data_IF_512462734150
#
_entry.id   IF_512462734150
#
_cell.length_a   1.000
_cell.length_b   1.000
_cell.length_c   1.000
_cell.angle_alpha   90.00
_cell.angle_beta   90.00
_cell.angle_gamma   90.00
#
_symmetry.space_group_name_H-M   'P 1'
#
loop_
_entity.id
_entity.type
_entity.pdbx_description
1 polymer ?
#
# COMPACT_ATOMS: atom_id res chain seq x y z
N UNK A 1 18.36 13.51 14.95
CA UNK A 1 17.50 12.57 15.17
C UNK A 1 16.87 12.20 16.71
N UNK A 2 15.54 12.27 17.33
CA UNK A 2 14.73 11.92 18.29
C UNK A 2 15.07 10.91 18.96
N UNK A 3 15.24 11.37 19.93
CA UNK A 3 15.79 9.43 21.01
C UNK A 3 14.59 8.81 21.51
N UNK A 4 14.65 7.84 21.60
CA UNK A 4 13.52 7.05 22.45
C UNK A 4 12.84 7.79 23.85
N UNK A 5 13.89 8.84 24.25
CA UNK A 5 13.47 9.41 25.72
C UNK A 5 12.22 10.70 24.74
N UNK A 6 12.93 10.91 24.02
CA UNK A 6 11.67 12.33 23.50
C UNK A 6 10.68 12.07 22.79
N UNK A 7 10.72 10.47 22.10
CA UNK A 7 9.76 10.02 20.82
C UNK A 7 9.68 8.76 20.82
N UNK A 8 8.48 8.21 21.25
CA UNK A 8 7.97 6.47 21.55
C UNK A 8 7.74 6.36 20.55
N UNK A 9 7.78 5.34 19.19
CA UNK A 9 7.07 4.57 17.94
C UNK A 9 6.57 3.05 18.82
N UNK A 10 6.55 3.19 20.03
CA UNK A 10 6.13 1.77 20.13
C UNK A 10 6.56 0.32 19.57
N UNK A 11 7.82 0.63 18.63
CA UNK A 11 8.83 -0.42 17.79
C UNK A 11 8.17 -0.18 16.67
N UNK A 12 7.18 0.50 15.94
CA UNK A 12 6.30 0.81 14.68
C UNK A 12 7.31 1.07 13.63
N UNK A 13 7.62 0.83 12.91
CA UNK A 13 8.90 1.24 11.54
C UNK A 13 8.11 2.47 10.96
N UNK A 14 9.05 3.34 10.73
CA UNK A 14 8.80 4.48 9.47
C UNK A 14 7.78 4.31 8.07
N UNK A 15 6.88 4.19 8.32
CA UNK A 15 6.18 4.07 7.15
C UNK A 15 5.80 5.66 6.21
N UNK A 16 6.58 5.74 4.99
CA UNK A 16 6.28 7.06 4.50
C UNK A 16 4.94 7.60 3.81
N UNK A 17 4.12 6.29 3.63
CA UNK A 17 2.53 6.50 3.17
C UNK A 17 1.53 6.97 4.99
N UNK A 18 2.13 7.12 5.78
CA UNK A 18 1.45 8.05 7.07
C UNK A 18 0.73 8.73 6.61
N UNK A 19 -0.73 9.26 7.10
CA UNK A 19 -1.09 10.31 6.83
C UNK A 19 -0.72 11.35 7.66
N UNK A 20 0.52 11.29 8.45
CA UNK A 20 0.63 12.28 9.32
C UNK A 20 2.19 12.61 8.29
N UNK A 21 2.20 12.13 7.61
CA UNK A 21 3.81 12.06 6.56
C UNK A 21 3.33 13.47 5.83
N UNK A 22 4.39 14.53 5.57
CA UNK A 22 4.31 15.47 5.07
C UNK A 22 4.53 14.79 3.56
N UNK A 23 4.03 15.72 2.33
CA UNK A 23 4.81 15.32 1.28
C UNK A 23 6.06 15.55 0.80
N UNK A 24 6.90 15.30 -0.14
CA UNK A 24 8.20 15.64 -0.82
C UNK A 24 8.43 17.38 -0.84
N UNK A 25 7.71 17.54 -1.46
CA UNK A 25 7.52 19.18 -1.46
C UNK A 25 6.52 20.20 -0.67
N UNK A 26 6.41 19.71 0.89
CA UNK A 26 5.86 20.11 1.96
C UNK A 26 6.73 21.48 2.40
N UNK A 27 6.46 22.12 2.02
CA UNK A 27 7.21 23.66 2.32
C UNK A 27 7.95 23.95 1.28
N UNK A 28 8.55 23.40 0.07
CA UNK A 28 9.43 23.59 -1.03
C UNK A 28 8.71 25.14 -2.10
N UNK A 29 9.66 25.90 -1.96
CA UNK A 29 9.72 27.18 -2.61
C UNK A 29 9.70 26.66 -4.19
N UNK A 30 8.27 27.35 -5.07
CA UNK A 30 8.11 26.96 -6.29
C UNK A 30 7.92 25.19 -6.41
N UNK A 31 7.65 24.51 -5.80
CA UNK A 31 7.15 23.36 -5.46
C UNK A 31 8.49 22.27 -6.02
N UNK A 32 9.59 22.42 -5.18
CA UNK A 32 10.81 22.12 -5.16
C UNK A 32 10.68 20.67 -4.10
N UNK A 33 11.10 19.87 -4.50
CA UNK A 33 11.25 18.93 -3.30
C UNK A 33 12.35 19.19 -2.25
N UNK A 34 11.66 19.26 -0.96
CA UNK A 34 12.50 19.28 -0.01
C UNK A 34 13.00 18.68 1.33
N UNK A 35 12.15 17.33 0.91
CA UNK A 35 12.15 16.03 1.48
C UNK A 35 12.42 15.07 0.65
N UNK A 36 14.02 14.51 0.94
CA UNK A 36 13.91 13.45 -0.42
C UNK A 36 14.29 11.64 0.74
N UNK A 37 12.92 10.78 0.35
CA UNK A 37 13.40 9.26 1.18
C UNK A 37 15.09 8.87 0.82
N UNK A 38 15.46 8.60 1.80
CA UNK A 38 16.98 7.29 1.64
C UNK A 38 15.99 6.26 0.35
N UNK A 39 14.88 5.98 0.31
CA UNK A 39 14.76 4.86 -1.32
C UNK A 39 13.59 5.93 -1.68
N UNK A 40 14.25 6.24 -3.05
CA UNK A 40 13.71 6.94 -3.46
C UNK A 40 12.28 6.88 -4.39
N UNK A 41 11.97 5.77 -4.51
CA UNK A 41 10.50 4.99 -4.45
C UNK A 41 9.50 6.10 -3.21
N UNK A 42 9.63 5.81 -2.89
CA UNK A 42 8.87 6.66 -1.93
C UNK A 42 8.30 7.78 -1.78
N UNK A 43 8.95 8.47 -2.78
CA UNK A 43 8.70 9.97 -2.69
C UNK A 43 7.27 10.62 -3.14
N UNK A 44 6.43 9.87 -4.04
CA UNK A 44 5.17 9.71 -4.30
C UNK A 44 4.22 9.03 -3.22
N UNK A 45 4.71 8.24 -2.28
CA UNK A 45 4.30 7.62 -1.57
C UNK A 45 3.71 8.57 0.15
N UNK A 46 4.49 9.78 0.04
CA UNK A 46 4.88 10.54 1.19
C UNK A 46 3.70 11.55 0.84
N UNK A 47 3.02 12.57 1.53
CA UNK A 47 1.78 13.05 1.64
C UNK A 47 1.18 12.23 1.58
N UNK A 48 0.62 11.16 2.28
CA UNK A 48 -0.53 10.26 1.51
C UNK A 48 -2.43 10.89 2.21
N UNK A 49 -2.88 10.26 1.11
CA UNK A 49 -4.05 10.48 1.63
C UNK A 49 -4.84 9.46 2.74
N UNK A 50 -4.09 8.71 2.88
CA UNK A 50 -4.86 7.49 3.52
C UNK A 50 -4.08 7.29 4.75
N UNK A 51 -5.06 6.65 5.76
CA UNK A 51 -4.33 6.30 6.72
C UNK A 51 -3.75 5.09 7.09
N UNK A 52 -2.64 4.89 6.88
CA UNK A 52 -2.06 3.78 7.13
C UNK A 52 -2.45 2.59 8.13
N UNK A 53 -1.84 1.48 7.78
CA UNK A 53 -1.70 0.33 8.82
C UNK A 53 -1.11 0.73 9.89
N UNK A 54 0.05 1.41 10.02
CA UNK A 54 0.31 1.44 11.20
C UNK A 54 0.65 2.57 11.91
N UNK A 55 -0.42 3.70 11.41
CA UNK A 55 -1.28 4.86 12.18
C UNK A 55 -2.37 4.12 12.69
N UNK A 56 -2.94 3.28 12.17
CA UNK A 56 -4.20 2.57 13.06
C UNK A 56 -3.67 1.55 14.35
N UNK A 57 -2.44 1.15 14.07
CA UNK A 57 -1.81 0.17 14.64
C UNK A 57 -1.29 1.11 16.23
N UNK A 58 -0.58 2.12 15.65
CA UNK A 58 0.33 2.89 16.45
C UNK A 58 -0.80 3.33 17.88
N UNK A 59 -2.18 4.00 17.24
CA UNK A 59 -3.23 4.59 18.16
C UNK A 59 -3.75 3.51 18.66
N UNK A 60 -4.11 2.08 18.25
CA UNK A 60 -4.54 0.80 18.99
C UNK A 60 -3.51 0.80 20.11
N UNK A 61 -2.26 0.73 19.90
CA UNK A 61 -1.42 1.11 21.33
C UNK A 61 -0.95 1.87 22.37
N UNK A 62 -0.97 3.29 21.47
CA UNK A 62 -1.31 4.18 22.67
C UNK A 62 -2.49 4.23 23.90
N UNK A 63 -3.52 4.31 22.97
CA UNK A 63 -5.10 4.33 24.31
C UNK A 63 -5.44 2.53 24.07
N UNK A 64 -4.43 1.58 24.57
CA UNK A 64 -4.44 0.34 24.53
C UNK A 64 -5.45 -0.11 24.26
N UNK A 65 -5.84 0.00 23.73
CA UNK A 65 -7.28 -1.46 22.88
C UNK A 65 -7.00 -2.37 22.39
N UNK A 66 -5.44 -3.01 21.90
CA UNK A 66 -5.01 -4.15 22.06
C UNK A 66 -5.59 -5.12 23.12
N UNK A 67 -5.66 -3.94 24.45
CA UNK A 67 -5.46 -5.36 25.61
C UNK A 67 -7.12 -5.35 26.38
N UNK A 68 -7.88 -5.45 25.20
CA UNK A 68 -9.78 -5.85 25.54
C UNK A 68 -9.49 -7.22 24.43
N UNK A 69 -8.30 -7.28 24.11
CA UNK A 69 -8.09 -8.77 23.21
C UNK A 69 -7.57 -9.64 24.04
N UNK A 70 -6.84 -9.52 25.30
CA UNK A 70 -5.76 -10.24 26.33
C UNK A 70 -6.76 -11.31 26.94
N UNK A 71 -6.14 -12.37 26.83
CA UNK A 71 -6.92 -13.37 27.74
C UNK A 71 -8.81 -14.08 26.84
N UNK A 72 -8.73 -13.39 25.52
CA UNK A 72 -9.96 -14.19 25.32
C UNK A 72 -9.71 -15.20 24.44
N UNK A 73 -10.86 -16.62 24.83
CA UNK A 73 -10.22 -17.58 24.13
C UNK A 73 -10.24 -17.68 22.88
N UNK A 74 -10.83 -16.88 22.07
CA UNK A 74 -11.07 -16.65 20.27
C UNK A 74 -10.38 -16.24 20.16
N UNK A 75 -8.90 -15.46 20.53
CA UNK A 75 -8.22 -14.60 20.09
C UNK A 75 -7.50 -15.40 18.63
N UNK A 76 -7.56 -14.26 17.62
CA UNK A 76 -7.17 -14.70 16.62
C UNK A 76 -5.58 -14.82 17.01
N UNK A 77 -4.63 -15.43 15.84
CA UNK A 77 -3.53 -15.54 14.99
C UNK A 77 -3.33 -14.74 13.59
N UNK A 78 -3.02 -13.28 13.90
CA UNK A 78 -2.68 -12.76 12.59
C UNK A 78 -1.67 -12.83 11.38
N UNK A 79 -1.63 -13.08 10.63
CA UNK A 79 -0.45 -13.38 9.33
C UNK A 79 -0.47 -11.69 9.02
N UNK A 80 1.13 -11.79 7.74
CA UNK A 80 1.63 -10.41 7.17
C UNK A 80 1.61 -9.73 8.05
N UNK A 81 1.43 -9.23 9.13
CA UNK A 81 1.91 -8.14 10.14
C UNK A 81 0.75 -7.69 10.65
N UNK A 82 -0.83 -8.42 10.29
CA UNK A 82 -1.91 -7.82 11.12
C UNK A 82 -1.94 -8.16 12.46
N UNK A 83 -3.24 -7.19 13.00
CA UNK A 83 -3.23 -7.60 14.80
C UNK A 83 -4.54 -7.91 14.87
N UNK A 84 -5.03 -8.23 16.09
CA UNK A 84 -6.21 -8.45 16.80
C UNK A 84 -7.17 -7.46 16.40
N UNK A 85 -7.97 -7.29 15.96
CA UNK A 85 -9.28 -6.58 16.15
C UNK A 85 -9.83 -5.79 17.47
N UNK A 86 -9.65 -4.73 18.05
CA UNK A 86 -10.45 -4.96 19.27
C UNK A 86 -11.78 -4.62 19.57
N UNK A 87 -12.22 -4.89 18.55
CA UNK A 87 -14.18 -5.27 18.59
C UNK A 87 -14.48 -6.55 18.33
N UNK A 88 -13.59 -7.09 18.07
CA UNK A 88 -13.77 -8.31 17.66
C UNK A 88 -12.41 -9.15 18.06
N UNK A 89 -12.25 -9.60 18.72
CA UNK A 89 -10.64 -10.31 18.63
C UNK A 89 -11.03 -11.53 18.19
N UNK A 90 -12.09 -12.02 17.28
CA UNK A 90 -11.75 -13.48 16.38
C UNK A 90 -11.20 -13.18 15.08
N UNK A 91 -11.10 -11.84 14.30
CA UNK A 91 -10.89 -11.23 13.41
C UNK A 91 -9.70 -10.21 13.23
N UNK A 92 -8.88 -10.22 12.39
CA UNK A 92 -7.74 -9.17 12.28
C UNK A 92 -8.16 -8.07 11.84
N UNK A 93 -7.47 -6.96 11.98
CA UNK A 93 -7.07 -5.68 10.82
C UNK A 93 -6.26 -6.01 10.48
N UNK A 94 -5.90 -5.59 9.14
CA UNK A 94 -5.19 -6.46 7.95
C UNK A 94 -4.00 -5.29 7.35
N UNK A 95 -3.14 -5.41 6.74
CA UNK A 95 -2.47 -4.18 6.36
C UNK A 95 -2.95 -4.17 5.02
N UNK A 96 -2.68 -2.93 3.94
CA UNK A 96 -3.06 -2.49 3.11
C UNK A 96 -3.12 -3.72 2.08
N UNK A 97 -3.68 -4.40 0.76
CA UNK A 97 -3.21 -5.46 0.72
C UNK A 97 -3.69 -6.96 0.83
N UNK A 98 -4.47 -6.95 1.92
CA UNK A 98 -4.55 -8.07 2.74
C UNK A 98 -5.76 -8.39 3.44
N UNK A 99 -6.58 -9.23 3.50
CA UNK A 99 -7.91 -9.68 4.08
C UNK A 99 -7.96 -10.84 4.73
N UNK A 100 -9.43 -10.79 5.13
CA UNK A 100 -10.09 -12.41 5.53
C UNK A 100 -9.34 -12.68 7.24
N UNK A 101 -10.21 -13.07 7.89
CA UNK A 101 -10.08 -13.32 8.80
C UNK A 101 -8.83 -13.04 10.34
N UNK A 102 -7.94 -13.52 9.16
CA UNK A 102 -6.59 -14.02 9.90
C UNK A 102 -5.36 -12.76 8.55
N UNK A 103 -6.02 -12.20 7.47
CA UNK A 103 -4.94 -11.81 6.53
C UNK A 103 -4.34 -12.25 5.65
N UNK A 104 -4.58 -13.41 5.28
CA UNK A 104 -4.13 -14.69 4.47
C UNK A 104 -5.16 -15.04 3.15
N UNK A 105 -5.86 -13.98 3.18
CA UNK A 105 -6.84 -13.65 1.45
C UNK A 105 -6.78 -12.28 1.31
N UNK A 106 -6.70 -12.36 -0.55
CA UNK A 106 -7.10 -11.43 -1.06
C UNK A 106 -8.66 -10.22 -0.40
N UNK A 107 -7.90 -8.76 -0.61
CA UNK A 107 -9.43 -8.51 -0.03
C UNK A 107 -10.48 -8.46 -0.73
N UNK A 108 -11.83 -8.74 -0.21
CA UNK A 108 -12.55 -8.51 -0.79
C UNK A 108 -13.48 -7.34 -1.97
N UNK A 109 -13.64 -7.41 -3.03
CA UNK A 109 -13.57 -6.33 -4.23
C UNK A 109 -13.21 -6.86 -5.32
N UNK A 110 -12.86 -5.75 -5.83
CA UNK A 110 -12.70 -6.32 -7.35
C UNK A 110 -10.73 -6.60 -7.29
N UNK A 111 -10.20 -6.95 -8.73
CA UNK A 111 -8.83 -7.64 -8.83
C UNK A 111 -8.86 -9.02 -8.56
N UNK A 112 -7.68 -9.79 -8.65
CA UNK A 112 -7.81 -11.30 -8.64
C UNK A 112 -6.24 -11.83 -8.21
N UNK A 113 -5.86 -13.14 -8.07
CA UNK A 113 -5.10 -13.85 -7.65
C UNK A 113 -4.50 -14.02 -9.13
N UNK A 114 -3.08 -14.20 -9.45
CA UNK A 114 -2.58 -14.35 -10.52
C UNK A 114 -1.14 -15.56 -10.02
N UNK A 115 -1.03 -16.38 -10.65
CA UNK A 115 0.21 -17.28 -10.89
C UNK A 115 1.34 -17.01 -11.67
N UNK A 116 2.21 -16.64 -11.12
CA UNK A 116 3.28 -16.10 -11.81
C UNK A 116 4.09 -16.89 -12.59
N UNK A 117 4.74 -17.52 -13.90
CA UNK A 117 5.72 -17.96 -14.37
C UNK A 117 6.84 -17.76 -14.89
N UNK A 118 7.88 -18.53 -15.56
CA UNK A 118 9.36 -17.94 -15.70
C UNK A 118 9.28 -16.73 -16.67
N UNK A 119 8.17 -16.73 -17.88
CA UNK A 119 7.75 -16.44 -18.60
C UNK A 119 7.10 -14.99 -17.95
N UNK A 120 7.33 -14.05 -18.95
CA UNK A 120 6.58 -13.17 -18.95
C UNK A 120 5.21 -12.75 -19.02
N UNK A 121 4.19 -12.28 -18.66
CA UNK A 121 2.83 -12.18 -17.97
C UNK A 121 2.64 -10.72 -18.01
N UNK A 122 1.29 -10.54 -18.28
CA UNK A 122 0.17 -8.98 -18.61
C UNK A 122 -0.53 -9.09 -17.40
N UNK A 123 -0.83 -7.91 -17.04
CA UNK A 123 -1.29 -7.71 -16.18
C UNK A 123 -2.06 -6.04 -16.75
N UNK A 124 -3.70 -5.95 -17.25
CA UNK A 124 -4.15 -5.41 -17.54
C UNK A 124 -5.19 -4.62 -16.37
N UNK A 125 -5.17 -3.44 -15.82
CA UNK A 125 -5.84 -2.94 -14.83
C UNK A 125 -6.65 -1.46 -15.00
N UNK A 126 -8.07 -1.54 -14.83
CA UNK A 126 -8.63 -0.26 -14.95
C UNK A 126 -9.67 0.19 -13.02
N UNK A 127 -9.64 0.72 -12.69
CA UNK A 127 -10.11 1.37 -11.37
C UNK A 127 -10.31 2.45 -11.37
N UNK A 128 -11.40 3.05 -11.28
CA UNK A 128 -12.35 4.44 -10.56
C UNK A 128 -13.54 4.17 -11.26
N UNK A 129 -13.71 5.88 -11.17
CA UNK A 129 -15.28 5.72 -11.77
C UNK A 129 -15.78 6.71 -12.51
N UNK A 130 -16.42 6.07 -13.61
CA UNK A 130 -17.25 6.60 -14.77
C UNK A 130 -17.94 7.96 -14.20
N UNK A 131 -17.28 9.16 -15.50
CA UNK A 131 -18.27 10.05 -15.21
C UNK A 131 -17.86 11.27 -14.07
N UNK A 132 -16.80 10.92 -13.45
CA UNK A 132 -15.84 11.70 -11.67
C UNK A 132 -15.11 12.38 -12.53
N UNK A 133 -15.18 14.21 -12.03
CA UNK A 133 -13.91 14.67 -12.43
C UNK A 133 -13.14 15.01 -10.73
N UNK A 134 -12.37 15.93 -10.75
CA UNK A 134 -11.63 16.56 -10.18
C UNK A 134 -12.44 17.04 -8.94
N UNK A 135 -13.58 18.18 -9.50
CA UNK A 135 -14.45 18.81 -8.86
C UNK A 135 -15.25 18.04 -8.14
N UNK A 136 -15.64 16.42 -8.76
CA UNK A 136 -16.51 16.10 -7.66
C UNK A 136 -16.09 14.86 -7.39
N UNK A 137 -14.66 14.54 -6.64
CA UNK A 137 -13.71 13.62 -6.19
C UNK A 137 -14.68 13.22 -5.04
N UNK A 138 -14.79 11.30 -4.99
CA UNK A 138 -15.18 10.79 -3.87
C UNK A 138 -14.59 10.88 -3.14
N UNK A 139 -14.79 10.57 -1.74
CA UNK A 139 -14.47 10.82 -0.12
C UNK A 139 -13.39 9.24 0.05
N UNK A 140 -14.18 8.57 -0.64
CA UNK A 140 -13.34 6.94 -0.91
C UNK A 140 -12.74 6.80 -2.06
N UNK A 141 -11.86 6.00 -1.89
CA UNK A 141 -11.00 5.96 -3.15
C UNK A 141 -11.90 4.05 -3.62
N UNK A 142 -12.02 3.75 -4.84
CA UNK A 142 -12.40 2.91 -5.33
C UNK A 142 -11.09 1.92 -5.29
N UNK A 143 -10.47 0.79 -4.66
CA UNK A 143 -9.25 -0.52 -4.67
C UNK A 143 -9.57 -1.46 -5.38
N UNK A 144 -8.85 -2.16 -6.06
CA UNK A 144 -8.89 -3.39 -6.79
C UNK A 144 -7.37 -4.09 -6.34
N UNK A 145 -7.42 -5.27 -5.63
CA UNK A 145 -6.29 -5.52 -5.29
C UNK A 145 -5.78 -6.83 -5.86
N UNK A 146 -4.59 -7.03 -6.58
CA UNK A 146 -3.90 -8.31 -7.29
C UNK A 146 -3.13 -8.95 -6.37
N UNK A 147 -3.06 -9.90 -6.63
CA UNK A 147 -1.43 -10.77 -5.80
C UNK A 147 -1.08 -11.65 -6.35
N UNK A 148 -0.04 -11.52 -6.98
CA UNK A 148 0.96 -11.93 -8.02
C UNK A 148 1.46 -13.10 -7.14
N UNK A 149 1.39 -14.55 -7.12
CA UNK A 149 1.98 -15.85 -6.11
C UNK A 149 2.82 -16.33 -7.61
N UNK A 150 3.82 -16.65 -6.76
CA UNK A 150 4.88 -17.75 -6.94
C UNK A 150 4.92 -18.94 -6.47
N UNK A 151 6.01 -19.52 -6.68
CA UNK A 151 6.29 -21.14 -5.66
C UNK A 151 7.23 -20.70 -4.64
N UNK A 152 7.16 -21.38 -3.57
CA UNK A 152 7.88 -21.10 -2.43
C UNK A 152 9.26 -20.31 -2.92
N UNK A 153 10.08 -19.73 -2.03
CA UNK A 153 11.60 -19.09 -2.50
C UNK A 153 11.92 -18.57 -3.51
N UNK A 154 11.07 -18.57 -4.48
CA UNK A 154 10.86 -17.41 -5.75
C UNK A 154 10.80 -16.21 -5.37
N UNK A 155 11.25 -15.23 -5.92
CA UNK A 155 10.81 -13.63 -6.09
C UNK A 155 9.92 -13.07 -7.55
N UNK A 156 9.40 -12.34 -7.26
CA UNK A 156 8.74 -11.60 -8.46
C UNK A 156 9.09 -10.67 -8.85
N UNK A 157 9.65 -10.23 -10.08
CA UNK A 157 9.66 -9.08 -10.93
C UNK A 157 8.71 -8.35 -11.67
N UNK A 158 9.07 -7.10 -11.38
CA UNK A 158 6.83 -6.67 -12.14
C UNK A 158 7.92 -5.49 -12.49
N UNK A 159 7.33 -5.09 -13.53
CA UNK A 159 7.55 -3.85 -14.36
C UNK A 159 6.30 -3.11 -14.69
N UNK A 160 6.36 -1.86 -14.83
CA UNK A 160 5.38 -1.04 -14.91
C UNK A 160 5.71 -0.39 -16.58
N UNK A 161 4.45 -1.01 -17.33
CA UNK A 161 4.07 -1.05 -19.13
C UNK A 161 3.40 0.45 -18.97
N UNK A 162 2.82 0.91 -19.01
CA UNK A 162 1.39 1.55 -19.02
C UNK A 162 0.85 2.76 -17.76
N UNK A 163 0.76 3.75 -17.42
CA UNK A 163 0.31 4.38 -16.47
C UNK A 163 -1.10 5.32 -17.64
N UNK A 164 -2.21 5.96 -17.21
CA UNK A 164 -3.34 6.70 -18.03
C UNK A 164 -4.17 7.03 -16.98
N UNK A 165 -5.25 7.96 -17.15
CA UNK A 165 -4.57 9.00 -17.97
C UNK A 165 -3.33 9.50 -16.32
N UNK A 166 -2.33 10.36 -17.18
CA UNK A 166 -1.06 10.98 -16.06
C UNK A 166 -1.74 12.00 -15.17
N UNK A 167 -1.36 11.92 -13.96
CA UNK A 167 -2.21 12.53 -12.54
C UNK A 167 -0.97 13.19 -11.38
N UNK A 168 0.18 13.39 -11.74
CA UNK A 168 0.71 13.51 -10.73
C UNK A 168 0.65 14.06 -9.68
N UNK A 169 0.61 13.50 -8.25
CA UNK A 169 0.23 14.26 -7.13
C UNK A 169 0.86 14.09 -5.79
N UNK A 170 0.90 14.80 -4.91
CA UNK A 170 1.47 14.41 -3.51
C UNK A 170 0.71 13.40 -3.05
N UNK A 171 1.62 12.01 -2.50
CA UNK A 171 0.75 11.17 -2.21
C UNK A 171 -0.43 10.32 -3.17
N UNK A 172 -0.09 11.06 -4.25
CA UNK A 172 -1.16 10.10 -5.69
C UNK A 172 -2.48 10.44 -5.25
N UNK A 173 -2.74 11.86 -4.37
CA UNK A 173 -4.04 11.98 -3.73
C UNK A 173 -5.46 11.49 -4.93
N UNK A 174 -5.31 11.65 -6.87
CA UNK A 174 -6.31 11.26 -7.42
C UNK A 174 -5.94 9.97 -7.37
N UNK A 175 -5.30 9.36 -7.67
CA UNK A 175 -5.23 7.70 -8.07
C UNK A 175 -4.09 7.19 -8.17
N UNK A 176 -3.65 6.21 -8.53
CA UNK A 176 -2.80 5.31 -9.12
C UNK A 176 -2.25 4.24 -8.41
N UNK A 177 -1.37 3.64 -8.38
CA UNK A 177 -0.77 2.04 -7.89
C UNK A 177 -0.11 1.96 -6.67
N UNK A 178 -0.41 1.16 -5.81
CA UNK A 178 1.03 0.38 -4.97
C UNK A 178 1.37 -0.51 -4.81
N UNK A 179 2.50 -0.93 -5.16
CA UNK A 179 3.16 -2.12 -5.61
C UNK A 179 4.23 -2.80 -4.10
N UNK A 180 4.04 -3.64 -3.28
CA UNK A 180 3.86 -4.14 -1.60
C UNK A 180 5.09 -5.10 -1.84
N UNK A 181 6.47 -4.57 -2.81
CA UNK A 181 7.72 -5.51 -3.07
C UNK A 181 8.55 -5.19 -1.67
N UNK A 182 8.13 -4.92 -0.87
CA UNK A 182 9.37 -4.76 0.42
C UNK A 182 9.20 -5.96 1.76
N UNK A 183 10.05 -5.95 1.90
CA UNK A 183 9.69 -7.16 3.61
C UNK A 183 8.78 -6.88 4.24
N UNK A 184 8.49 -5.87 4.90
CA UNK A 184 7.29 -5.48 5.83
C UNK A 184 6.36 -5.25 4.99
N UNK A 185 5.18 -6.26 4.93
CA UNK A 185 3.98 -6.11 4.47
C UNK A 185 2.79 -5.12 4.83
N UNK A 186 3.32 -4.92 6.48
CA UNK A 186 2.53 -4.03 7.37
C UNK A 186 2.96 -2.08 6.28
N UNK A 187 4.05 -2.36 6.40
CA UNK A 187 4.45 -0.89 5.67
C UNK A 187 3.20 -0.56 4.61
N UNK A 188 3.44 0.81 4.25
CA UNK A 188 2.94 0.84 2.71
C UNK A 188 3.58 0.88 1.88
N UNK A 189 3.40 0.23 0.19
CA UNK A 189 4.25 -0.02 -0.58
C UNK A 189 4.88 1.18 -1.47
N UNK A 190 5.50 1.13 -2.39
CA UNK A 190 5.55 2.22 -3.63
C UNK A 190 4.26 2.41 -4.25
N UNK A 191 4.21 4.39 -4.29
CA UNK A 191 2.70 4.27 -4.76
C UNK A 191 3.42 5.18 -6.14
N UNK A 192 2.94 4.77 -7.47
CA UNK A 192 2.90 5.61 -8.59
C UNK A 192 1.66 6.44 -8.94
N UNK A 193 1.67 7.57 -9.65
CA UNK A 193 0.65 8.43 -10.29
C UNK A 193 0.95 9.15 -11.27
N UNK A 194 2.14 8.47 -11.55
CA UNK A 194 3.34 9.51 -12.73
C UNK A 194 3.65 8.36 -13.82
N UNK A 195 3.26 8.85 -15.18
CA UNK A 195 4.21 8.36 -16.73
C UNK A 195 5.51 8.00 -16.39
N UNK A 196 6.20 9.24 -15.60
CA UNK A 196 7.68 9.19 -15.32
C UNK A 196 8.78 8.05 -14.35
N UNK A 197 7.84 7.01 -14.19
CA UNK A 197 8.01 5.32 -13.73
C UNK A 197 8.01 4.39 -14.76
N UNK A 198 7.70 4.77 -16.04
CA UNK A 198 7.47 3.76 -16.93
C UNK A 198 8.56 3.06 -17.14
N UNK A 199 9.15 1.87 -17.38
CA UNK A 199 9.96 1.06 -17.65
C UNK A 199 10.64 0.59 -16.35
N UNK A 200 10.39 1.08 -15.37
CA UNK A 200 10.73 0.89 -14.15
C UNK A 200 10.53 -0.33 -13.53
N UNK A 201 11.45 -1.41 -13.29
CA UNK A 201 11.20 -2.79 -12.62
C UNK A 201 11.79 -2.72 -10.65
N UNK A 202 10.55 -3.66 -10.28
CA UNK A 202 10.83 -3.84 -8.72
C UNK A 202 10.87 -5.78 -8.88
N UNK A 203 11.56 -6.12 -7.18
CA UNK A 203 11.80 -7.25 -7.31
C UNK A 203 10.98 -7.44 -5.68
N UNK A 204 10.46 -8.18 -5.71
CA UNK A 204 9.42 -8.85 -4.67
C UNK A 204 10.34 -9.63 -3.25
N UNK A 205 10.31 -9.21 -1.73
CA UNK A 205 11.15 -9.45 -1.34
C UNK A 205 10.94 -11.30 -1.25
N UNK A 206 9.68 -11.62 -1.07
CA UNK A 206 9.07 -13.27 -0.97
C UNK A 206 8.53 -13.29 -2.24
N UNK A 207 7.55 -14.63 -2.25
CA UNK A 207 6.58 -15.64 -3.52
C UNK A 207 5.19 -14.64 -3.38
N UNK A 208 4.87 -14.02 -2.74
CA UNK A 208 4.03 -13.03 -2.76
C UNK A 208 3.88 -11.55 -2.76
N UNK A 209 3.49 -10.90 -3.60
CA UNK A 209 3.26 -9.32 -4.59
C UNK A 209 1.69 -8.94 -4.46
N UNK A 210 1.60 -8.31 -3.55
CA UNK A 210 0.74 -7.35 -3.66
C UNK A 210 0.51 -6.18 -4.62
N UNK A 211 -0.48 -6.13 -5.42
CA UNK A 211 -0.11 -4.60 -6.56
C UNK A 211 -2.05 -3.67 -6.44
N UNK A 212 -1.82 -2.73 -5.54
CA UNK A 212 -3.32 -2.38 -5.35
C UNK A 212 -3.28 -1.12 -6.42
N UNK A 213 -4.61 -1.08 -6.96
CA UNK A 213 -4.75 0.10 -7.43
C UNK A 213 -6.17 1.01 -7.58
N UNK A 214 -6.26 2.33 -7.60
CA UNK A 214 -7.16 3.04 -6.89
C UNK A 214 -7.08 4.22 -7.29
N UNK A 215 -8.23 4.67 -7.60
CA UNK A 215 -8.83 5.80 -7.88
C UNK A 215 -9.84 6.87 -6.87
N UNK A 216 -10.06 7.79 -6.62
CA UNK A 216 -11.39 8.48 -6.47
C UNK A 216 -11.62 9.59 -7.14
N UNK A 217 -11.26 9.36 -8.47
CA UNK A 217 -12.04 10.55 -9.27
C UNK A 217 -12.26 9.35 -10.98
N UNK A 218 -12.02 9.71 -12.14
CA UNK A 218 -11.89 8.75 -13.21
C UNK A 218 -11.12 7.27 -13.10
N UNK A 219 -11.68 6.77 -13.91
CA UNK A 219 -10.70 5.75 -14.32
C UNK A 219 -9.59 5.79 -14.58
N UNK A 220 -8.75 4.88 -13.76
CA UNK A 220 -7.33 5.30 -14.44
C UNK A 220 -6.80 3.47 -14.48
N UNK A 221 -6.05 3.53 -16.32
CA UNK A 221 -5.43 2.28 -16.49
C UNK A 221 -4.28 2.18 -16.20
N UNK A 222 -3.32 1.11 -15.50
CA UNK A 222 -2.43 0.85 -14.90
C UNK A 222 -2.32 -1.01 -15.82
N UNK A 223 -1.18 -0.74 -16.66
CA UNK A 223 -0.47 -2.14 -16.82
C UNK A 223 0.76 -2.21 -16.36
N UNK A 224 1.18 -3.94 -16.32
CA UNK A 224 2.18 -3.98 -15.59
C UNK A 224 2.60 -5.39 -16.40
N UNK A 225 3.89 -5.91 -16.51
CA UNK A 225 4.31 -7.43 -16.95
C UNK A 225 4.92 -7.82 -15.66
N UNK A 226 4.72 -8.91 -15.38
CA UNK A 226 5.39 -9.54 -14.33
C UNK A 226 5.73 -11.03 -14.75
N UNK A 227 7.20 -12.09 -14.49
CA UNK A 227 7.19 -12.68 -13.63
C UNK A 227 7.98 -13.38 -12.38
N UNK A 228 8.02 -14.77 -12.40
CA UNK A 228 8.94 -14.55 -11.27
C UNK A 228 10.82 -15.47 -11.09
N UNK A 229 11.25 -15.12 -10.79
CA UNK A 229 12.93 -15.16 -10.49
C UNK A 229 13.21 -16.26 -9.56
#
# INVERSE_FOLDING_TARGET
METQFTNENYGIPYDFGSVMHYSARSFGVKNKIVIMPADENYIETMGSPFVSFYDLLMMNILYKCLDRCKGKPDLVRCKMGGFPNPRDCSKCVCPSGYGGRLCDKLPPGCGKILEATTSWQYLNTTTGYEGVTRTDQKVDFKKCHYWIQAPEKRKIEIRIMHYSPDAPSEGCFFGGFEIKSQRDQGMTGYRFCSSAYLGKNFVSHGNLLPVITYSRVWPIIAKFTYRYI
#
